data_IF_647574018839
#
_entry.id   IF_647574018839
#
_cell.length_a   1.000
_cell.length_b   1.000
_cell.length_c   1.000
_cell.angle_alpha   90.00
_cell.angle_beta   90.00
_cell.angle_gamma   90.00
#
_symmetry.space_group_name_H-M   'P 1'
#
loop_
_entity.id
_entity.type
_entity.pdbx_description
1 polymer ?
#
# COMPACT_ATOMS: atom_id res chain seq x y z
N UNK A 1 -3.03 -2.56 -0.23
CA UNK A 1 -4.07 -1.53 0.25
C UNK A 1 -4.29 0.24 0.07
N UNK A 2 -2.84 1.17 0.33
CA UNK A 2 -2.89 2.10 0.25
C UNK A 2 -3.34 3.08 -0.64
N UNK A 3 -3.07 2.33 -2.25
CA UNK A 3 -4.06 2.65 -3.24
C UNK A 3 -5.52 2.44 -3.42
N UNK A 4 -6.25 1.37 -3.30
CA UNK A 4 -7.28 0.70 -2.91
C UNK A 4 -8.16 1.86 -1.89
N UNK A 5 -7.67 1.99 -0.74
CA UNK A 5 -8.34 2.65 0.53
C UNK A 5 -8.31 3.81 -0.29
N UNK A 6 -7.55 4.56 -0.60
CA UNK A 6 -7.29 5.76 -0.89
C UNK A 6 -8.39 5.99 -2.29
N UNK A 7 -8.32 5.30 -2.94
CA UNK A 7 -9.61 5.44 -4.41
C UNK A 7 -11.16 5.31 -3.85
N UNK A 8 -11.13 4.04 -3.04
CA UNK A 8 -12.35 4.14 -2.28
C UNK A 8 -12.70 5.64 -1.46
N UNK A 9 -12.07 6.13 -0.62
CA UNK A 9 -12.47 7.43 0.46
C UNK A 9 -12.41 8.42 -0.64
N UNK A 10 -11.68 8.56 -1.97
CA UNK A 10 -11.77 9.43 -2.76
C UNK A 10 -13.62 9.72 -3.52
N UNK A 11 -13.44 8.20 -4.04
CA UNK A 11 -15.56 8.09 -4.51
C UNK A 11 -16.21 8.20 -3.77
N UNK A 12 -16.37 8.09 -2.54
CA UNK A 12 -17.39 8.26 -1.46
C UNK A 12 -17.43 9.51 -0.96
N UNK A 13 -15.98 10.47 -1.33
CA UNK A 13 -16.01 11.42 -1.11
C UNK A 13 -16.29 12.37 -1.79
N UNK A 14 -16.95 11.79 -3.62
CA UNK A 14 -17.46 12.44 -4.30
C UNK A 14 -16.36 12.99 -5.57
N UNK A 15 -15.36 12.54 -5.59
CA UNK A 15 -14.03 12.65 -6.87
C UNK A 15 -14.29 11.95 -7.51
N UNK A 16 -14.81 12.78 -8.73
CA UNK A 16 -14.61 11.51 -10.09
C UNK A 16 -13.64 10.85 -10.14
N UNK A 17 -13.05 9.58 -10.34
CA UNK A 17 -12.12 8.97 -10.51
C UNK A 17 -12.12 8.71 -12.12
N UNK A 18 -10.89 9.91 -12.66
CA UNK A 18 -11.02 9.59 -14.10
C UNK A 18 -9.47 8.45 -13.98
N UNK A 19 -9.24 8.22 -15.13
CA UNK A 19 -7.95 7.60 -15.54
C UNK A 19 -7.02 8.26 -15.89
N UNK A 20 -6.19 9.15 -15.65
CA UNK A 20 -5.17 9.78 -15.11
C UNK A 20 -5.16 9.98 -13.59
N UNK A 21 -6.20 9.97 -13.08
CA UNK A 21 -6.13 10.37 -11.80
C UNK A 21 -5.70 8.84 -11.38
N UNK A 22 -6.44 7.85 -11.24
CA UNK A 22 -5.57 6.33 -11.36
C UNK A 22 -4.10 6.13 -11.15
N UNK A 23 -4.10 6.39 -12.63
CA UNK A 23 -2.48 6.11 -12.70
C UNK A 23 -1.23 7.46 -11.67
N UNK A 24 -1.79 8.63 -11.41
CA UNK A 24 -0.96 9.40 -11.04
C UNK A 24 -1.17 8.93 -9.73
N UNK A 25 -2.30 8.03 -8.59
CA UNK A 25 -2.42 7.11 -7.44
C UNK A 25 -1.29 6.13 -7.37
N UNK A 26 -1.80 5.24 -8.45
CA UNK A 26 -0.53 4.56 -8.32
C UNK A 26 0.56 4.63 -8.08
N UNK A 27 1.36 5.37 -9.01
CA UNK A 27 3.04 6.16 -8.28
C UNK A 27 2.47 6.99 -7.01
N UNK A 28 1.87 7.59 -6.47
CA UNK A 28 1.67 8.09 -5.12
C UNK A 28 1.86 7.00 -4.07
N UNK A 29 1.02 5.46 -4.64
CA UNK A 29 0.86 4.69 -3.51
C UNK A 29 1.95 3.92 -3.62
N UNK A 30 2.85 3.66 -4.39
CA UNK A 30 3.90 2.93 -4.46
C UNK A 30 5.24 3.76 -3.44
N UNK A 31 4.97 5.23 -4.07
CA UNK A 31 6.43 5.97 -3.32
C UNK A 31 6.16 5.60 -1.50
N UNK A 32 4.64 6.28 -1.01
CA UNK A 32 3.99 6.34 0.23
C UNK A 32 4.38 4.68 0.83
N UNK A 33 4.28 3.57 0.20
CA UNK A 33 4.24 2.34 0.51
C UNK A 33 5.95 1.97 1.08
N UNK A 34 6.99 2.12 0.86
CA UNK A 34 8.52 2.63 0.94
C UNK A 34 8.45 2.76 1.85
N UNK A 35 8.01 3.83 2.80
CA UNK A 35 7.51 4.39 3.98
C UNK A 35 7.21 4.09 5.23
N UNK A 36 6.00 3.01 4.51
CA UNK A 36 5.31 2.37 5.60
C UNK A 36 6.33 1.70 6.78
N UNK A 37 7.35 1.04 6.66
CA UNK A 37 8.12 -0.09 7.47
C UNK A 37 8.64 0.51 8.90
N UNK A 38 8.08 2.04 8.83
CA UNK A 38 8.93 2.52 9.99
C UNK A 38 7.92 3.05 11.11
N UNK A 39 6.53 2.71 10.52
CA UNK A 39 5.34 3.32 11.76
C UNK A 39 4.31 2.40 11.64
N UNK A 40 4.08 1.34 13.20
CA UNK A 40 3.19 0.53 13.38
C UNK A 40 1.67 0.99 12.38
N UNK A 41 0.90 -0.02 12.23
CA UNK A 41 -0.06 0.47 11.27
C UNK A 41 0.31 1.10 10.22
N UNK A 42 1.53 1.00 8.95
CA UNK A 42 1.80 2.02 8.37
C UNK A 42 1.16 1.96 7.14
N UNK A 43 0.56 1.04 6.87
CA UNK A 43 -0.49 1.30 5.32
C UNK A 43 -1.79 2.55 5.76
N UNK A 44 -2.34 2.26 6.77
CA UNK A 44 -3.14 2.71 7.30
C UNK A 44 -2.84 3.88 7.60
N UNK A 45 -2.36 4.27 7.98
CA UNK A 45 -1.94 5.39 8.76
C UNK A 45 -0.99 6.36 8.19
N UNK A 46 -0.35 6.04 6.83
CA UNK A 46 -0.39 6.81 5.76
C UNK A 46 -1.01 7.04 4.32
N UNK A 47 -2.45 6.46 4.43
CA UNK A 47 -3.25 6.34 3.64
C UNK A 47 -4.36 7.67 4.83
N UNK A 48 -4.65 7.17 6.09
CA UNK A 48 -5.06 8.18 6.47
C UNK A 48 -3.97 9.67 5.97
N UNK A 49 -2.74 9.94 6.87
CA UNK A 49 -1.93 10.82 6.18
C UNK A 49 -2.20 11.90 4.77
N UNK A 50 -1.96 11.13 3.98
CA UNK A 50 -2.65 11.11 2.55
C UNK A 50 -3.89 11.93 2.18
N UNK A 51 -5.44 11.35 2.66
CA UNK A 51 -6.19 11.63 2.60
C UNK A 51 -6.72 12.62 3.49
N UNK A 52 -6.01 13.14 4.73
CA UNK A 52 -6.03 14.30 5.63
C UNK A 52 -5.05 15.39 4.79
N UNK A 53 -4.43 15.01 3.72
CA UNK A 53 -3.65 16.28 2.81
C UNK A 53 -4.29 17.01 1.75
N UNK A 54 -5.05 15.53 1.17
CA UNK A 54 -6.27 16.03 0.64
C UNK A 54 -7.28 16.37 0.63
N UNK A 55 -7.53 16.64 1.78
CA UNK A 55 -8.76 17.18 2.17
C UNK A 55 -10.01 16.12 1.97
N UNK A 56 -9.91 15.02 1.68
CA UNK A 56 -10.95 13.86 2.12
C UNK A 56 -11.34 13.06 2.83
N UNK A 57 -12.88 12.94 3.08
CA UNK A 57 -13.52 12.49 4.10
C UNK A 57 -12.76 11.81 4.95
N UNK A 58 -11.86 11.70 5.94
CA UNK A 58 -10.65 10.82 6.68
C UNK A 58 -12.26 9.99 7.84
N UNK A 59 -13.31 10.71 7.64
CA UNK A 59 -14.88 9.98 8.42
C UNK A 59 -14.71 8.39 7.92
N UNK A 60 -14.38 8.27 6.42
CA UNK A 60 -14.73 6.77 6.16
C UNK A 60 -13.72 5.83 6.31
N UNK A 61 -12.43 6.36 6.64
CA UNK A 61 -11.63 5.36 7.07
C UNK A 61 -11.71 4.82 8.33
N UNK A 62 -12.10 6.11 9.22
CA UNK A 62 -12.65 4.96 10.69
C UNK A 62 -13.51 3.97 10.85
N UNK A 63 -14.42 3.92 9.41
CA UNK A 63 -15.37 2.40 8.91
C UNK A 63 -14.71 1.47 8.53
N UNK A 64 -13.63 1.52 8.38
CA UNK A 64 -12.47 0.42 7.72
C UNK A 64 -11.64 -0.12 8.86
N UNK A 65 -11.13 0.87 9.60
CA UNK A 65 -10.63 0.24 10.92
C UNK A 65 -10.91 -1.26 11.58
N UNK A 66 -11.91 -0.75 12.26
CA UNK A 66 -12.65 -2.72 12.83
C UNK A 66 -11.93 -4.04 11.82
N UNK A 67 -12.07 -3.76 10.80
CA UNK A 67 -11.60 -4.73 9.56
C UNK A 67 -10.43 -4.61 9.61
N UNK A 68 -9.17 -3.45 9.55
CA UNK A 68 -7.97 -3.25 9.34
C UNK A 68 -7.28 -3.90 9.21
N UNK A 69 -7.25 -4.20 11.08
CA UNK A 69 -6.25 -5.85 12.48
C UNK A 69 -6.17 -7.00 11.19
N UNK A 70 -7.22 -7.22 10.56
CA UNK A 70 -7.05 -8.40 9.83
C UNK A 70 -6.24 -8.43 8.77
N UNK A 71 -6.42 -7.36 7.81
CA UNK A 71 -5.99 -7.08 6.60
C UNK A 71 -4.53 -6.92 6.95
N UNK A 72 -4.22 -6.02 8.43
CA UNK A 72 -2.99 -5.67 8.64
C UNK A 72 -1.64 -7.00 8.65
N UNK A 73 -3.10 -8.12 9.25
CA UNK A 73 -2.01 -9.10 9.68
C UNK A 73 -1.38 -9.96 7.96
N UNK A 74 -2.42 -9.86 7.24
CA UNK A 74 -2.24 -10.48 6.09
C UNK A 74 -1.62 -9.92 5.01
N UNK A 75 -1.36 -7.99 4.99
CA UNK A 75 -0.76 -7.24 4.47
C UNK A 75 0.85 -7.73 4.89
N UNK A 76 1.44 -8.06 5.99
CA UNK A 76 2.57 -8.73 7.00
C UNK A 76 2.93 -9.69 6.94
N UNK A 77 1.96 -10.83 6.62
CA UNK A 77 2.03 -12.12 5.71
C UNK A 77 2.91 -11.93 4.09
N UNK A 78 2.09 -10.87 3.78
CA UNK A 78 2.27 -11.16 2.07
C UNK A 78 3.98 -10.12 1.83
N UNK A 79 4.33 -9.86 2.08
CA UNK A 79 5.41 -8.93 2.57
C UNK A 79 6.43 -9.53 2.90
N UNK A 80 5.89 -10.73 3.73
CA UNK A 80 6.99 -12.03 4.26
C UNK A 80 7.49 -12.67 3.26
N UNK A 81 6.27 -12.97 2.60
CA UNK A 81 6.52 -13.74 1.44
C UNK A 81 7.20 -13.14 0.69
N UNK A 82 6.69 -12.10 0.28
CA UNK A 82 7.20 -11.86 -1.20
C UNK A 82 8.94 -11.82 -0.99
N UNK A 83 9.45 -11.05 0.02
CA UNK A 83 10.77 -11.10 0.36
C UNK A 83 11.20 -12.59 0.33
N UNK A 84 10.48 -13.48 1.01
CA UNK A 84 11.58 -14.98 0.91
C UNK A 84 12.04 -14.97 -0.77
N UNK A 85 10.50 -14.97 -1.85
CA UNK A 85 10.68 -15.30 -2.84
C UNK A 85 11.68 -14.90 -3.61
N UNK A 86 11.73 -13.46 -3.29
CA UNK A 86 13.09 -12.79 -4.09
C UNK A 86 14.02 -13.31 -3.72
N UNK A 87 14.35 -13.28 -2.12
CA UNK A 87 15.66 -14.39 -1.60
C UNK A 87 15.89 -15.69 -2.65
N UNK A 88 14.87 -16.32 -2.75
CA UNK A 88 14.88 -17.44 -3.21
C UNK A 88 15.16 -17.31 -5.02
N UNK A 89 14.71 -16.30 -5.69
CA UNK A 89 15.10 -16.19 -7.10
C UNK A 89 16.62 -15.30 -7.28
N UNK A 90 16.86 -14.64 -6.52
CA UNK A 90 18.17 -14.01 -6.17
C UNK A 90 19.61 -14.76 -5.64
N UNK A 91 19.32 -15.91 -5.13
CA UNK A 91 20.48 -17.09 -4.93
C UNK A 91 20.36 -17.74 -6.37
N UNK A 92 19.11 -18.16 -6.87
CA UNK A 92 19.16 -18.78 -7.95
C UNK A 92 19.73 -18.46 -9.35
N UNK A 93 20.19 -17.01 -8.96
CA UNK A 93 20.44 -15.80 -10.25
C UNK A 93 21.47 -15.84 -10.25
N UNK A 94 22.28 -15.18 -8.44
CA UNK A 94 23.85 -15.35 -8.39
C UNK A 94 24.58 -16.35 -8.84
N UNK A 95 23.86 -17.67 -7.88
CA UNK A 95 24.56 -19.09 -8.07
C UNK A 95 25.11 -19.47 -10.04
N UNK A 96 24.29 -18.60 -10.82
CA UNK A 96 24.39 -19.32 -12.27
C UNK A 96 25.51 -18.41 -12.93
N UNK A 97 25.62 -16.83 -12.45
CA UNK A 97 26.61 -15.77 -12.88
C UNK A 97 27.94 -16.34 -12.33
N UNK A 98 28.13 -16.41 -11.08
CA UNK A 98 29.66 -17.21 -10.77
C UNK A 98 29.82 -18.95 -11.48
N UNK A 99 29.16 -18.87 -12.46
CA UNK A 99 29.78 -20.56 -13.33
C UNK A 99 30.25 -19.93 -14.75
N UNK A 100 29.67 -18.84 -14.80
CA UNK A 100 30.83 -18.24 -16.00
C UNK A 100 32.40 -17.88 -16.08
#
# INVERSE_FOLDING_TARGET
>A
FILVTSLFVMQNGGVELTLPSILLWILISVISAVGNAGVPMGCYFLTLSLMSGTGAPIGILGIILPIYTIIDMIETAENVWSDSCVCAIVDKTLSKEDLV
#
